data_IF_834202792170
#
_entry.id   IF_834202792170
#
_cell.length_a   1.000
_cell.length_b   1.000
_cell.length_c   1.000
_cell.angle_alpha   90.00
_cell.angle_beta   90.00
_cell.angle_gamma   90.00
#
_symmetry.space_group_name_H-M   'P 1'
#
loop_
_entity.id
_entity.type
_entity.pdbx_description
1 polymer ?
#
# COMPACT_ATOMS: atom_id res chain seq x y z
N UNK A 1 59.80 34.44 21.72
CA UNK A 1 57.89 35.11 20.61
C UNK A 1 57.74 33.30 20.26
N UNK A 2 58.70 32.76 19.92
CA UNK A 2 58.21 31.54 19.53
C UNK A 2 57.63 30.58 20.26
N UNK A 3 57.86 30.54 21.83
CA UNK A 3 57.24 29.18 22.70
C UNK A 3 55.90 30.09 23.16
N UNK A 4 55.42 31.63 23.37
CA UNK A 4 54.08 31.48 22.96
C UNK A 4 53.09 31.22 21.91
N UNK A 5 53.49 30.75 20.68
CA UNK A 5 52.77 30.27 19.55
C UNK A 5 52.61 29.10 19.60
N UNK A 6 53.97 28.01 20.43
CA UNK A 6 53.87 26.93 20.33
C UNK A 6 53.06 26.25 21.44
N UNK A 7 52.60 26.77 22.44
CA UNK A 7 51.75 27.28 23.76
C UNK A 7 50.01 27.07 23.20
N UNK A 8 50.00 28.25 22.32
CA UNK A 8 48.65 28.33 22.07
C UNK A 8 48.60 27.24 20.79
N UNK A 9 49.46 26.92 20.16
CA UNK A 9 48.59 25.93 19.07
C UNK A 9 48.35 25.14 19.81
N UNK A 10 49.19 24.17 20.83
CA UNK A 10 49.11 22.89 21.59
C UNK A 10 47.41 23.29 22.36
N UNK A 11 47.34 24.85 23.15
CA UNK A 11 46.16 24.62 23.71
C UNK A 11 44.84 24.71 22.53
N UNK A 12 45.02 24.87 21.43
CA UNK A 12 43.61 24.59 20.63
C UNK A 12 43.82 23.40 20.08
N UNK A 13 44.92 23.06 20.14
CA UNK A 13 44.51 21.37 19.54
C UNK A 13 44.16 20.47 21.23
N UNK A 14 44.88 20.69 21.87
CA UNK A 14 43.51 19.74 23.12
C UNK A 14 42.25 20.30 23.03
N UNK A 15 42.02 21.72 23.19
CA UNK A 15 40.34 22.15 23.12
C UNK A 15 40.22 21.49 21.97
N UNK A 16 40.19 21.32 20.84
CA UNK A 16 39.67 20.88 19.43
C UNK A 16 39.02 19.07 19.81
N UNK A 17 40.01 18.64 20.34
CA UNK A 17 40.25 17.14 20.81
C UNK A 17 38.83 17.10 21.96
N UNK A 18 39.02 17.81 23.21
CA UNK A 18 37.92 17.72 23.87
C UNK A 18 36.83 17.93 23.51
N UNK A 19 36.64 18.96 22.73
CA UNK A 19 35.15 19.33 21.76
C UNK A 19 34.31 18.31 20.99
N UNK A 20 35.80 17.54 20.07
CA UNK A 20 35.37 16.30 19.12
C UNK A 20 34.89 15.62 20.19
N UNK A 21 35.62 15.12 20.69
CA UNK A 21 35.04 13.85 21.78
C UNK A 21 33.52 14.12 22.35
N UNK A 22 33.68 15.18 23.54
CA UNK A 22 31.98 15.56 23.93
C UNK A 22 31.21 15.57 22.71
N UNK A 23 31.12 16.48 21.79
CA UNK A 23 30.18 16.05 20.48
C UNK A 23 30.12 14.65 20.25
N UNK A 24 31.21 13.80 20.10
CA UNK A 24 31.01 12.30 19.88
C UNK A 24 29.96 11.48 21.26
N UNK A 25 30.22 12.08 22.74
CA UNK A 25 29.56 11.26 23.53
C UNK A 25 28.26 11.87 23.63
N UNK A 26 27.88 13.22 23.21
CA UNK A 26 26.41 13.66 22.99
C UNK A 26 25.49 12.88 21.97
N UNK A 27 26.22 12.70 20.98
CA UNK A 27 26.13 11.77 19.60
C UNK A 27 25.65 10.66 20.42
N UNK A 28 26.19 9.43 20.87
CA UNK A 28 25.85 8.61 21.46
C UNK A 28 25.16 8.19 22.61
N UNK A 29 24.98 9.07 22.89
CA UNK A 29 23.86 9.28 24.25
C UNK A 29 22.59 9.51 23.68
N UNK A 30 22.46 10.36 22.72
CA UNK A 30 21.33 10.71 22.00
C UNK A 30 20.68 9.33 20.91
N UNK A 31 21.50 8.85 20.62
CA UNK A 31 21.74 7.25 19.87
C UNK A 31 20.80 6.24 20.99
N UNK A 32 21.81 6.27 22.27
CA UNK A 32 21.12 5.05 23.01
C UNK A 32 19.73 5.49 23.43
N UNK A 33 19.55 6.61 23.86
CA UNK A 33 18.32 7.07 23.96
C UNK A 33 17.10 7.06 23.52
N UNK A 34 17.53 7.59 22.52
CA UNK A 34 16.67 6.86 20.97
C UNK A 34 16.14 5.52 20.79
N UNK A 35 17.31 5.16 20.69
CA UNK A 35 17.04 2.88 20.77
C UNK A 35 16.51 2.53 22.01
N UNK A 36 16.85 2.61 22.69
CA UNK A 36 15.76 2.41 24.34
C UNK A 36 14.49 3.31 24.30
N UNK A 37 14.02 4.06 23.92
CA UNK A 37 13.36 4.71 24.10
C UNK A 37 12.12 4.20 22.77
N UNK A 38 12.82 3.68 21.47
CA UNK A 38 11.95 2.97 20.79
C UNK A 38 11.68 2.01 21.11
N UNK A 39 12.17 0.73 21.76
CA UNK A 39 12.47 -0.44 22.20
C UNK A 39 11.50 -0.15 23.27
N UNK A 40 11.22 0.39 23.92
CA UNK A 40 10.28 0.47 25.13
C UNK A 40 8.84 0.94 24.64
N UNK A 41 8.70 1.32 23.38
CA UNK A 41 7.65 1.78 22.98
C UNK A 41 7.37 0.40 22.05
N UNK A 42 8.05 0.19 21.27
CA UNK A 42 7.61 -1.03 20.56
C UNK A 42 7.26 -2.70 21.58
N UNK A 43 7.89 -2.62 22.78
CA UNK A 43 7.48 -3.17 23.84
C UNK A 43 5.92 -2.94 24.45
N UNK A 44 5.71 -1.92 24.64
CA UNK A 44 4.35 -1.34 25.17
C UNK A 44 3.43 -1.70 23.83
N UNK A 45 3.34 -1.35 22.85
CA UNK A 45 2.85 -1.60 21.56
C UNK A 45 2.12 -2.61 21.51
N UNK A 46 3.23 -3.83 21.02
CA UNK A 46 3.03 -4.99 20.84
C UNK A 46 2.53 -5.78 22.41
N UNK A 47 2.26 -5.44 23.29
CA UNK A 47 1.46 -5.86 24.61
C UNK A 47 -0.15 -5.72 24.01
N UNK A 48 -0.91 -5.31 23.10
CA UNK A 48 -2.45 -4.87 22.85
C UNK A 48 -3.02 -6.22 22.47
N UNK A 49 -2.77 -7.17 21.59
CA UNK A 49 -3.68 -8.62 21.65
C UNK A 49 -3.16 -9.14 23.53
N UNK A 50 -2.61 -9.03 23.65
CA UNK A 50 -1.72 -9.94 24.78
C UNK A 50 -2.77 -9.31 26.00
N UNK A 51 -3.10 -8.12 25.88
CA UNK A 51 -4.00 -7.56 27.12
C UNK A 51 -5.32 -7.74 27.02
N UNK A 52 -5.65 -7.99 25.75
CA UNK A 52 -7.41 -8.50 25.58
C UNK A 52 -7.10 -9.95 25.44
N UNK A 53 -6.36 -11.14 25.79
CA UNK A 53 -6.08 -12.60 25.94
C UNK A 53 -6.46 -12.61 23.98
N UNK A 54 -6.34 -12.27 23.23
CA UNK A 54 -6.16 -12.90 21.79
C UNK A 54 -4.81 -13.09 21.81
N UNK A 55 -4.65 -14.32 20.65
CA UNK A 55 -3.99 -14.92 20.48
C UNK A 55 -2.84 -13.86 19.34
N UNK A 56 -1.67 -13.61 19.06
CA UNK A 56 -0.94 -12.76 18.29
C UNK A 56 -0.09 -13.62 17.50
N UNK A 57 -0.12 -13.43 15.79
CA UNK A 57 0.67 -14.12 15.01
C UNK A 57 2.35 -14.05 15.15
N UNK A 58 2.72 -15.43 14.75
CA UNK A 58 3.85 -15.57 15.20
C UNK A 58 5.03 -14.62 13.88
N UNK A 59 5.91 -14.29 14.64
CA UNK A 59 6.90 -13.72 13.06
C UNK A 59 7.01 -11.93 13.24
N UNK A 60 6.30 -11.35 14.60
CA UNK A 60 6.50 -10.24 14.60
C UNK A 60 8.00 -9.67 14.72
N UNK A 61 8.04 -8.67 14.13
CA UNK A 61 9.54 -8.26 13.76
C UNK A 61 9.75 -6.91 14.77
N UNK A 62 10.46 -6.29 15.35
CA UNK A 62 10.90 -4.97 16.10
C UNK A 62 10.13 -3.78 15.16
N UNK A 63 9.84 -3.05 15.59
CA UNK A 63 9.52 -1.86 14.83
C UNK A 63 8.25 -1.84 13.79
N UNK A 64 8.39 -3.05 12.79
CA UNK A 64 7.74 -3.38 11.72
C UNK A 64 6.64 -4.55 12.16
N UNK A 65 6.46 -4.92 13.27
CA UNK A 65 5.44 -5.83 13.35
C UNK A 65 5.86 -7.01 12.39
N UNK A 66 4.63 -7.33 11.38
CA UNK A 66 4.16 -8.40 10.46
C UNK A 66 4.20 -8.14 9.44
N UNK A 67 4.60 -6.37 8.67
CA UNK A 67 4.28 -5.38 7.26
C UNK A 67 5.42 -6.38 6.50
N UNK A 68 6.45 -6.28 7.26
CA UNK A 68 7.89 -6.85 6.13
C UNK A 68 7.73 -8.68 5.59
N UNK A 69 6.87 -9.59 6.92
CA UNK A 69 6.62 -10.38 6.27
C UNK A 69 5.16 -10.55 4.88
N UNK A 70 4.33 -9.94 5.43
CA UNK A 70 3.21 -9.50 4.35
C UNK A 70 3.30 -8.67 3.14
N UNK A 71 4.57 -7.84 3.05
CA UNK A 71 5.31 -7.52 1.98
C UNK A 71 6.43 -7.94 1.49
N UNK A 72 7.16 -9.45 1.65
CA UNK A 72 7.79 -10.18 1.13
C UNK A 72 7.51 -10.11 -0.32
N UNK A 73 8.21 -9.19 -0.72
CA UNK A 73 8.56 -9.70 -2.30
C UNK A 73 8.67 -11.12 -3.20
N UNK A 74 9.10 -11.50 -2.42
CA UNK A 74 9.58 -13.23 -2.97
C UNK A 74 8.29 -13.87 -2.61
N UNK A 75 7.34 -13.99 -1.66
CA UNK A 75 5.89 -14.23 -1.52
C UNK A 75 4.88 -13.93 -2.13
N UNK A 76 3.62 -13.84 -2.31
CA UNK A 76 2.54 -13.23 -2.74
C UNK A 76 1.64 -13.16 -0.90
N UNK A 77 1.44 -12.12 -1.40
CA UNK A 77 0.62 -10.86 0.28
C UNK A 77 -0.44 -11.70 0.81
N UNK A 78 -0.88 -12.49 -0.52
CA UNK A 78 -1.67 -13.69 0.26
C UNK A 78 -1.49 -15.08 1.21
N UNK A 79 -0.08 -14.94 0.68
CA UNK A 79 0.22 -16.34 1.44
C UNK A 79 0.90 -16.10 3.28
N UNK A 80 0.65 -14.78 3.12
CA UNK A 80 0.62 -14.72 5.04
C UNK A 80 -0.46 -14.80 5.63
N UNK A 81 -1.65 -14.70 4.49
CA UNK A 81 -2.91 -14.61 5.31
C UNK A 81 -3.46 -15.78 5.43
N UNK A 82 -3.01 -16.93 3.85
CA UNK A 82 -3.31 -18.54 4.15
C UNK A 82 -2.28 -19.07 5.25
N UNK A 83 -1.32 -18.51 5.76
CA UNK A 83 -0.55 -19.59 6.68
C UNK A 83 -0.99 -19.24 8.14
N UNK A 84 -1.43 -18.03 8.09
CA UNK A 84 -1.91 -17.13 9.74
C UNK A 84 -3.29 -18.27 9.66
N UNK A 85 -4.21 -18.01 8.51
CA UNK A 85 -5.36 -18.92 8.38
C UNK A 85 -5.32 -20.31 8.72
N UNK A 86 -4.57 -21.17 8.31
CA UNK A 86 -4.47 -22.29 8.23
C UNK A 86 -3.88 -22.78 9.72
N UNK A 87 -2.87 -21.78 10.23
CA UNK A 87 -2.51 -21.71 12.11
C UNK A 87 -3.04 -21.61 12.62
N UNK A 88 -4.23 -21.20 12.72
CA UNK A 88 -4.84 -20.23 13.91
C UNK A 88 -6.14 -20.14 13.34
N UNK A 89 -6.81 -21.54 12.31
CA UNK A 89 -8.28 -21.69 11.75
C UNK A 89 -8.75 -22.10 13.13
N UNK A 90 -8.65 -22.69 14.31
CA UNK A 90 -9.54 -23.00 15.20
C UNK A 90 -9.82 -21.71 16.10
N UNK A 91 -8.99 -20.69 16.12
CA UNK A 91 -9.15 -19.53 16.52
C UNK A 91 -10.35 -18.80 15.88
N UNK A 92 -11.07 -18.12 16.77
CA UNK A 92 -11.97 -16.88 15.89
C UNK A 92 -11.50 -16.24 15.10
N UNK A 93 -10.28 -15.62 15.59
CA UNK A 93 -9.23 -14.23 14.75
C UNK A 93 -7.91 -14.81 16.32
N UNK A 94 -7.06 -13.65 15.11
CA UNK A 94 -5.72 -13.70 15.55
C UNK A 94 -5.26 -12.28 15.26
N UNK A 95 -4.33 -11.99 16.18
CA UNK A 95 -4.05 -10.74 16.37
C UNK A 95 -2.86 -10.28 15.64
N UNK A 96 -2.64 -9.35 14.71
CA UNK A 96 -1.45 -9.01 14.00
C UNK A 96 -0.31 -7.54 14.17
N UNK A 97 0.61 -7.27 13.68
CA UNK A 97 0.51 -6.01 14.03
C UNK A 97 1.81 -5.47 12.49
N UNK A 98 0.56 -4.06 11.87
CA UNK A 98 1.28 -3.65 11.14
C UNK A 98 2.74 -2.44 11.73
N UNK A 99 3.85 -2.11 11.60
CA UNK A 99 4.31 -1.49 12.47
C UNK A 99 4.03 -1.81 13.70
N UNK A 100 3.46 -0.41 14.55
CA UNK A 100 2.91 -0.41 15.56
C UNK A 100 1.27 -0.44 15.62
N UNK A 101 0.57 -0.69 14.57
CA UNK A 101 -0.90 -0.69 14.49
C UNK A 101 -1.46 -1.88 14.46
N UNK A 102 -2.37 -2.30 15.41
CA UNK A 102 -3.03 -3.62 15.97
C UNK A 102 -3.83 -4.08 14.45
N UNK A 103 -3.57 -4.78 14.26
CA UNK A 103 -4.57 -5.55 13.04
C UNK A 103 -5.24 -7.07 13.35
N UNK A 104 -6.65 -7.06 13.17
CA UNK A 104 -7.62 -8.64 13.55
C UNK A 104 -7.25 -9.23 11.73
N UNK A 105 -6.96 -10.26 12.13
CA UNK A 105 -7.00 -10.94 11.08
C UNK A 105 -8.43 -12.15 11.47
N UNK A 106 -9.30 -12.02 10.83
CA UNK A 106 -10.70 -13.29 11.11
C UNK A 106 -10.44 -14.14 9.96
N UNK A 107 -10.80 -15.11 11.17
CA UNK A 107 -11.48 -16.85 10.49
C UNK A 107 -12.37 -17.07 10.54
N UNK A 108 -13.35 -16.89 11.30
CA UNK A 108 -14.48 -17.18 11.95
C UNK A 108 -15.50 -16.61 10.91
N UNK A 109 -16.50 -17.37 10.42
CA UNK A 109 -17.32 -16.54 8.96
C UNK A 109 -18.54 -15.99 9.89
N UNK A 110 -18.90 -16.38 11.07
CA UNK A 110 -19.57 -15.53 11.80
C UNK A 110 -19.49 -14.41 12.21
N UNK A 111 -18.16 -14.02 12.52
CA UNK A 111 -17.44 -12.90 12.58
C UNK A 111 -16.98 -11.98 11.51
N UNK A 112 -17.08 -12.66 10.18
CA UNK A 112 -17.24 -12.13 9.28
C UNK A 112 -18.35 -11.09 9.19
N UNK A 113 -19.19 -12.20 9.24
CA UNK A 113 -21.14 -11.62 8.78
C UNK A 113 -21.02 -10.95 9.53
N UNK A 114 -20.58 -10.35 10.79
CA UNK A 114 -20.82 -9.89 11.95
C UNK A 114 -20.47 -7.81 11.50
N UNK A 115 -18.75 -8.26 11.11
CA UNK A 115 -18.08 -6.83 10.84
C UNK A 115 -18.68 -6.51 9.53
N UNK A 116 -18.91 -7.18 8.43
CA UNK A 116 -19.25 -7.21 6.97
C UNK A 116 -20.98 -6.95 7.07
N UNK A 117 -21.71 -6.68 7.66
CA UNK A 117 -23.60 -7.22 7.36
C UNK A 117 -23.87 -6.62 8.53
N UNK A 118 -23.69 -7.26 9.81
CA UNK A 118 -24.82 -6.90 11.17
C UNK A 118 -24.49 -5.52 11.55
N UNK A 119 -23.16 -5.52 12.27
CA UNK A 119 -22.62 -4.17 12.75
C UNK A 119 -21.97 -3.37 11.67
N UNK A 120 -22.12 -3.53 10.49
CA UNK A 120 -21.38 -2.56 9.70
C UNK A 120 -20.89 -1.16 9.66
N UNK A 121 -22.25 -0.72 9.97
CA UNK A 121 -21.95 0.63 10.98
C UNK A 121 -21.19 1.10 11.63
N UNK A 122 -20.48 -0.07 12.38
CA UNK A 122 -18.86 0.34 12.94
C UNK A 122 -17.57 -0.06 12.26
N UNK A 123 -17.86 -0.50 11.21
CA UNK A 123 -17.05 -0.40 9.95
C UNK A 123 -17.19 0.07 8.64
N UNK A 124 -17.58 0.87 8.47
CA UNK A 124 -17.86 1.75 7.16
C UNK A 124 -16.42 1.80 6.65
N UNK A 125 -15.73 2.35 6.95
CA UNK A 125 -14.01 3.16 6.81
C UNK A 125 -13.06 1.57 6.64
N UNK A 126 -12.62 2.03 5.13
CA UNK A 126 -11.13 0.93 4.91
C UNK A 126 -9.99 1.46 5.75
N UNK A 127 -8.91 0.83 5.52
CA UNK A 127 -7.75 0.97 6.20
C UNK A 127 -7.89 2.41 5.83
N UNK A 128 -7.06 3.67 6.58
CA UNK A 128 -6.61 4.94 6.46
C UNK A 128 -5.38 4.75 5.20
N UNK A 129 -5.60 5.26 3.68
CA UNK A 129 -4.32 5.52 3.14
C UNK A 129 -5.15 6.86 2.10
N UNK A 130 -4.45 7.93 3.03
CA UNK A 130 -4.53 9.19 2.55
C UNK A 130 -3.10 9.31 1.37
N UNK A 131 -3.51 9.84 0.13
CA UNK A 131 -2.86 10.02 -1.05
C UNK A 131 -2.35 11.48 -0.53
N UNK A 132 -1.24 11.43 -0.27
CA UNK A 132 -0.33 13.17 0.08
C UNK A 132 0.29 13.98 -1.64
N UNK A 133 -0.58 14.63 -1.23
CA UNK A 133 -0.19 15.55 -2.70
C UNK A 133 -0.94 16.67 -3.59
N UNK A 134 -0.14 16.57 -4.58
CA UNK A 134 -1.22 18.06 -5.27
C UNK A 134 -2.71 17.72 -6.21
N UNK A 135 -3.12 16.45 -5.99
CA UNK A 135 -4.18 15.53 -6.21
C UNK A 135 -5.36 15.46 -5.56
N UNK A 136 -5.95 16.69 -5.62
CA UNK A 136 -6.80 16.87 -4.35
C UNK A 136 -8.12 15.77 -4.73
N UNK A 137 -8.48 15.25 -5.51
CA UNK A 137 -9.41 14.45 -5.58
C UNK A 137 -8.99 12.40 -5.03
N UNK A 138 -7.96 12.10 -5.88
CA UNK A 138 -7.41 11.00 -5.06
C UNK A 138 -8.20 10.42 -3.85
N UNK A 139 -8.14 11.72 -2.90
CA UNK A 139 -8.62 10.85 -1.72
C UNK A 139 -10.67 10.73 -1.90
N UNK A 140 -11.24 11.68 -2.52
CA UNK A 140 -12.56 11.52 -2.86
C UNK A 140 -12.75 9.75 -3.52
N UNK A 141 -11.80 9.65 -4.10
CA UNK A 141 -12.62 8.15 -5.00
C UNK A 141 -12.93 7.10 -4.05
N UNK A 142 -13.97 6.51 -4.20
CA UNK A 142 -14.99 5.30 -4.14
C UNK A 142 -14.44 4.85 -2.92
N UNK A 143 -13.28 4.53 -3.18
CA UNK A 143 -12.05 3.31 -2.55
C UNK A 143 -11.24 3.59 -1.28
N UNK A 144 -11.20 5.52 -1.21
CA UNK A 144 -10.81 5.96 -0.37
C UNK A 144 -11.55 6.53 0.37
N UNK A 145 -12.75 7.17 0.10
CA UNK A 145 -13.47 7.99 0.59
C UNK A 145 -14.12 7.23 1.97
N UNK A 146 -14.55 7.96 3.17
CA UNK A 146 -14.62 7.59 4.94
C UNK A 146 -16.36 7.38 4.82
N UNK A 147 -16.64 7.12 5.69
CA UNK A 147 -18.21 7.63 6.08
C UNK A 147 -19.23 8.08 5.50
N UNK A 148 -19.74 9.14 5.99
CA UNK A 148 -21.19 9.44 5.20
C UNK A 148 -20.96 10.24 3.71
N UNK A 149 -20.02 10.17 3.00
CA UNK A 149 -19.21 11.17 2.27
C UNK A 149 -18.80 9.53 1.03
N UNK A 150 -18.54 8.25 1.74
CA UNK A 150 -18.49 7.08 0.59
C UNK A 150 -19.84 6.88 0.80
N UNK A 151 -20.72 7.04 1.61
CA UNK A 151 -22.15 6.37 1.56
C UNK A 151 -23.05 6.99 0.32
N UNK A 152 -22.44 8.56 0.32
CA UNK A 152 -22.64 9.43 -0.92
C UNK A 152 -22.71 9.25 -2.08
N UNK A 153 -21.10 8.56 -2.06
CA UNK A 153 -20.73 7.93 -3.57
C UNK A 153 -21.16 7.07 -3.88
N UNK A 154 -20.99 5.77 -2.88
CA UNK A 154 -21.62 4.55 -3.52
C UNK A 154 -23.38 4.92 -3.64
N UNK A 155 -24.25 5.18 -3.12
CA UNK A 155 -25.36 5.57 -3.64
C UNK A 155 -25.69 5.82 -4.89
N UNK A 156 -24.42 6.72 -5.49
CA UNK A 156 -25.26 7.53 -6.66
C UNK A 156 -24.50 6.25 -7.95
N UNK A 157 -22.93 5.55 -7.55
CA UNK A 157 -22.38 4.86 -8.22
C UNK A 157 -23.61 3.17 -8.71
N UNK A 158 -24.09 2.80 -7.21
CA UNK A 158 -24.52 1.63 -7.54
C UNK A 158 -25.64 1.41 -8.63
N UNK A 159 -26.78 2.03 -8.61
CA UNK A 159 -27.38 2.03 -9.90
C UNK A 159 -27.22 1.75 -11.18
N UNK A 160 -25.60 2.22 -11.35
CA UNK A 160 -25.24 1.89 -12.84
C UNK A 160 -25.03 0.48 -13.43
N UNK A 161 -24.78 -0.32 -12.21
CA UNK A 161 -24.34 -1.91 -12.26
C UNK A 161 -25.74 -2.82 -11.48
N UNK A 162 -27.02 -2.27 -12.23
CA UNK A 162 -28.45 -2.98 -12.26
C UNK A 162 -28.46 -3.61 -12.82
N UNK A 163 -29.25 -4.98 -12.86
CA UNK A 163 -29.03 -5.91 -13.90
C UNK A 163 -29.73 -5.52 -15.44
N UNK A 164 -30.65 -4.59 -15.81
CA UNK A 164 -30.70 -4.03 -16.49
C UNK A 164 -29.44 -3.19 -17.10
N UNK A 165 -28.99 -2.66 -16.75
CA UNK A 165 -28.27 -1.79 -16.99
C UNK A 165 -26.85 -2.90 -17.45
N UNK A 166 -26.55 -3.45 -16.76
CA UNK A 166 -25.51 -4.78 -17.23
C UNK A 166 -25.99 -5.56 -18.24
N UNK A 167 -27.36 -5.59 -18.71
CA UNK A 167 -27.87 -6.55 -19.71
C UNK A 167 -27.62 -5.79 -21.00
N UNK A 168 -27.90 -4.09 -21.00
CA UNK A 168 -27.61 -3.16 -21.80
C UNK A 168 -25.49 -2.93 -22.59
N UNK A 169 -25.46 -3.09 -21.41
CA UNK A 169 -23.68 -3.31 -21.35
C UNK A 169 -22.95 -4.99 -22.67
N UNK A 170 -23.80 -5.89 -22.13
CA UNK A 170 -23.62 -7.20 -22.62
C UNK A 170 -22.95 -7.41 -24.27
N UNK A 171 -23.69 -6.29 -24.97
CA UNK A 171 -23.30 -6.44 -26.18
C UNK A 171 -22.07 -6.13 -26.77
N UNK A 172 -21.84 -5.05 -25.86
CA UNK A 172 -20.64 -4.05 -26.18
C UNK A 172 -19.48 -5.14 -25.72
N UNK A 173 -19.38 -5.66 -24.30
CA UNK A 173 -18.39 -6.72 -24.13
C UNK A 173 -18.56 -7.46 -24.92
N UNK A 174 -19.82 -7.88 -25.92
CA UNK A 174 -19.20 -9.42 -26.49
C UNK A 174 -18.68 -9.17 -28.12
N UNK A 175 -18.80 -8.03 -28.17
CA UNK A 175 -18.02 -7.35 -29.33
C UNK A 175 -16.73 -7.39 -29.05
N UNK A 176 -16.37 -6.65 -27.99
CA UNK A 176 -14.67 -6.51 -27.44
C UNK A 176 -14.63 -8.18 -27.44
N UNK A 177 -15.04 -8.93 -26.98
CA UNK A 177 -14.49 -10.25 -27.22
C UNK A 177 -14.56 -10.69 -28.47
N UNK A 178 -15.07 -11.13 -29.11
CA UNK A 178 -15.30 -11.51 -30.32
C UNK A 178 -13.68 -10.22 -31.27
N UNK A 179 -13.65 -9.54 -31.09
CA UNK A 179 -12.98 -8.53 -31.70
C UNK A 179 -11.02 -9.41 -30.59
N UNK A 180 -10.72 -9.60 -30.01
CA UNK A 180 -9.96 -10.42 -29.22
C UNK A 180 -9.67 -11.55 -29.57
N UNK A 181 -10.70 -12.94 -29.87
CA UNK A 181 -11.10 -13.91 -30.41
C UNK A 181 -10.62 -13.63 -31.99
N UNK A 182 -10.77 -12.79 -32.73
CA UNK A 182 -10.28 -13.01 -34.37
C UNK A 182 -8.61 -12.50 -33.76
N UNK A 183 -8.29 -11.76 -33.09
CA UNK A 183 -7.01 -11.07 -33.07
C UNK A 183 -5.90 -12.98 -32.68
N UNK A 184 -6.55 -13.19 -31.71
CA UNK A 184 -5.76 -14.62 -30.83
C UNK A 184 -6.04 -15.54 -32.14
N UNK A 185 -7.01 -15.48 -32.90
CA UNK A 185 -7.39 -16.81 -34.26
C UNK A 185 -5.96 -16.50 -35.58
N UNK A 186 -6.06 -14.98 -35.40
CA UNK A 186 -4.87 -14.74 -36.63
C UNK A 186 -3.49 -15.28 -36.11
N UNK A 187 -3.16 -14.79 -34.92
CA UNK A 187 -2.09 -15.08 -34.15
C UNK A 187 -1.36 -17.11 -34.39
N UNK A 188 -2.42 -17.58 -33.58
CA UNK A 188 -2.22 -18.88 -33.76
C UNK A 188 -2.43 -19.92 -34.97
N UNK A 189 -2.37 -19.03 -35.97
CA UNK A 189 -2.76 -19.30 -37.43
C UNK A 189 -2.45 -20.84 -37.88
N UNK A 190 -1.34 -21.00 -37.31
CA UNK A 190 -0.17 -21.99 -38.23
C UNK A 190 0.69 -23.00 -37.63
N UNK A 191 1.32 -21.91 -36.38
CA UNK A 191 2.73 -22.75 -35.29
C UNK A 191 1.80 -22.13 -33.70
N UNK A 192 2.91 -22.82 -32.85
CA UNK A 192 2.50 -23.31 -31.25
C UNK A 192 3.50 -21.82 -31.09
N UNK A 193 2.51 -20.65 -30.83
CA UNK A 193 2.73 -19.96 -30.66
C UNK A 193 2.15 -19.31 -29.15
N UNK A 194 3.24 -18.67 -28.22
CA UNK A 194 2.92 -18.72 -26.89
C UNK A 194 2.72 -17.23 -26.52
N UNK A 195 1.42 -16.81 -26.34
CA UNK A 195 0.42 -15.78 -26.11
C UNK A 195 0.53 -15.60 -24.56
N UNK A 196 1.05 -13.94 -24.32
CA UNK A 196 0.54 -13.77 -23.19
C UNK A 196 -1.00 -12.97 -22.85
N UNK A 197 -1.40 -14.00 -21.95
CA UNK A 197 -2.87 -13.68 -21.70
C UNK A 197 -3.37 -12.35 -20.64
N UNK A 198 -2.00 -12.16 -19.52
CA UNK A 198 -2.52 -10.92 -19.37
C UNK A 198 -2.87 -9.59 -19.94
N UNK A 199 -1.65 -9.41 -21.20
CA UNK A 199 -2.46 -8.15 -22.02
C UNK A 199 -2.70 -8.65 -22.61
N UNK A 200 -3.54 -9.77 -23.28
CA UNK A 200 -4.79 -9.33 -24.13
C UNK A 200 -6.03 -9.85 -22.78
N UNK A 201 -6.00 -9.84 -22.03
CA UNK A 201 -7.12 -9.68 -21.39
C UNK A 201 -6.94 -8.47 -20.25
N UNK A 202 -5.88 -7.77 -20.12
CA UNK A 202 -5.55 -6.19 -19.99
C UNK A 202 -5.85 -5.01 -21.18
N UNK A 203 -6.26 -5.86 -22.30
CA UNK A 203 -6.54 -4.85 -22.94
C UNK A 203 -7.74 -4.79 -23.51
N UNK A 204 -8.21 -6.26 -23.41
CA UNK A 204 -9.95 -6.34 -23.46
C UNK A 204 -10.82 -5.78 -22.29
N UNK A 205 -10.03 -5.39 -20.93
CA UNK A 205 -10.54 -4.80 -20.11
C UNK A 205 -10.46 -3.41 -20.15
N UNK A 206 -9.82 -3.09 -20.37
CA UNK A 206 -9.24 -1.38 -20.88
C UNK A 206 -10.66 -0.90 -21.91
N UNK A 207 -10.59 -2.12 -23.21
CA UNK A 207 -11.44 -1.63 -24.09
C UNK A 207 -12.96 -1.41 -23.79
N UNK A 208 -13.44 -3.10 -23.28
CA UNK A 208 -14.60 -3.20 -22.40
C UNK A 208 -15.08 -1.73 -21.42
N UNK A 209 -14.18 -1.42 -20.45
CA UNK A 209 -14.29 0.07 -19.58
C UNK A 209 -14.60 1.31 -20.70
N UNK A 210 -13.60 1.27 -21.58
CA UNK A 210 -13.64 2.75 -22.34
C UNK A 210 -15.51 2.58 -22.98
N UNK A 211 -15.53 1.47 -23.63
CA UNK A 211 -17.24 1.50 -24.63
C UNK A 211 -17.77 1.55 -23.48
N UNK A 212 -18.27 0.98 -22.58
CA UNK A 212 -19.47 0.63 -21.58
C UNK A 212 -18.98 2.29 -20.77
N UNK A 213 -18.51 1.98 -20.16
CA UNK A 213 -18.44 3.31 -19.35
C UNK A 213 -18.35 4.55 -19.55
N UNK A 214 -17.16 5.13 -20.81
CA UNK A 214 -17.05 6.62 -21.82
C UNK A 214 -17.58 6.70 -23.15
N UNK A 215 -17.78 5.80 -23.51
CA UNK A 215 -18.54 5.62 -25.02
C UNK A 215 -17.58 5.70 -26.30
N UNK A 216 -16.98 5.48 -26.15
CA UNK A 216 -15.50 5.61 -27.00
C UNK A 216 -14.12 4.35 -26.95
N UNK A 217 -14.02 4.22 -28.14
CA UNK A 217 -13.83 3.03 -28.85
C UNK A 217 -12.13 3.73 -28.84
N UNK A 218 -11.45 2.83 -27.50
CA UNK A 218 -10.04 2.88 -27.24
C UNK A 218 -9.41 1.71 -28.24
N UNK A 219 -10.10 0.44 -28.89
CA UNK A 219 -9.03 -0.23 -30.31
C UNK A 219 -8.09 -0.82 -29.28
N UNK A 220 -7.58 -0.61 -28.05
CA UNK A 220 -6.60 -1.31 -27.41
C UNK A 220 -6.15 -3.15 -27.55
N UNK A 221 -7.10 -3.48 -28.35
CA UNK A 221 -6.96 -4.66 -28.51
C UNK A 221 -6.14 -4.99 -30.04
N UNK A 222 -6.28 -3.59 -31.12
CA UNK A 222 -5.79 -3.91 -32.45
C UNK A 222 -4.43 -3.00 -32.32
N UNK A 223 -4.54 -2.17 -31.73
CA UNK A 223 -2.89 -0.95 -30.92
C UNK A 223 -1.91 -1.23 -30.00
N UNK A 224 -1.21 -1.70 -30.08
CA UNK A 224 -0.21 -2.09 -29.36
C UNK A 224 0.36 -1.07 -28.81
N UNK A 225 0.08 0.27 -29.73
CA UNK A 225 0.79 1.90 -29.06
C UNK A 225 -0.50 2.38 -28.25
N UNK A 226 -1.51 1.84 -28.12
CA UNK A 226 -2.87 2.51 -26.87
C UNK A 226 -2.36 3.22 -25.56
N UNK A 227 -2.08 4.70 -25.91
CA UNK A 227 -1.19 5.11 -24.78
C UNK A 227 -2.22 5.40 -23.65
N UNK A 228 -3.47 4.86 -23.78
CA UNK A 228 -4.24 4.34 -22.08
C UNK A 228 -3.73 3.22 -21.36
N UNK A 229 -3.45 2.42 -22.45
CA UNK A 229 -3.11 0.97 -21.83
C UNK A 229 -1.48 1.48 -21.28
N UNK A 230 -0.55 1.68 -21.54
CA UNK A 230 0.75 2.08 -20.93
C UNK A 230 0.46 3.03 -19.67
N UNK A 231 -0.47 3.77 -19.85
CA UNK A 231 -0.85 5.03 -18.46
C UNK A 231 -1.26 3.77 -17.33
N UNK A 232 -2.21 3.26 -18.04
CA UNK A 232 -2.15 2.12 -16.86
C UNK A 232 -1.30 1.24 -15.96
N UNK A 233 -0.93 0.68 -16.97
CA UNK A 233 0.54 0.01 -16.58
C UNK A 233 1.34 0.26 -15.67
N UNK A 234 1.93 1.52 -16.43
CA UNK A 234 2.92 2.02 -14.90
C UNK A 234 2.04 2.48 -14.06
N UNK A 235 0.55 2.83 -14.04
CA UNK A 235 0.01 3.19 -12.69
C UNK A 235 0.17 1.72 -11.93
N UNK A 236 0.13 0.69 -12.28
CA UNK A 236 -0.19 -0.49 -11.41
C UNK A 236 1.81 -0.93 -11.62
N UNK A 237 2.23 -0.53 -11.97
CA UNK A 237 3.87 -0.80 -11.51
C UNK A 237 5.06 0.10 -10.19
N UNK A 238 4.08 0.52 -9.88
CA UNK A 238 4.78 1.29 -8.44
C UNK A 238 5.08 0.70 -6.97
N UNK A 239 5.37 -0.70 -6.73
CA UNK A 239 5.38 -1.12 -5.65
C UNK A 239 6.34 -1.24 -5.08
N UNK A 240 7.56 -0.60 -5.70
CA UNK A 240 9.34 -0.25 -4.49
C UNK A 240 8.67 0.96 -4.11
N UNK A 241 8.20 1.94 -5.14
CA UNK A 241 8.04 3.65 -4.32
C UNK A 241 6.82 3.62 -3.24
N UNK A 242 5.79 2.84 -3.54
CA UNK A 242 4.21 2.51 -2.24
C UNK A 242 5.30 1.54 -1.03
N UNK A 243 5.86 0.89 -1.38
CA UNK A 243 6.55 0.27 -0.35
C UNK A 243 7.22 1.26 0.71
N UNK A 244 8.22 2.07 -0.45
CA UNK A 244 8.71 3.16 0.72
C UNK A 244 8.15 4.08 1.20
N UNK A 245 7.69 4.63 1.03
CA UNK A 245 6.57 5.57 1.03
C UNK A 245 5.77 4.79 2.82
N UNK A 246 5.19 4.12 2.78
CA UNK A 246 4.45 2.90 3.74
C UNK A 246 5.15 2.98 4.70
N UNK A 247 6.57 2.73 4.46
CA UNK A 247 7.25 2.35 5.68
C UNK A 247 7.80 3.66 6.14
N UNK A 248 8.51 5.53 5.67
CA UNK A 248 8.51 6.59 6.10
C UNK A 248 7.05 7.16 6.56
N UNK A 249 6.26 6.86 6.27
CA UNK A 249 4.61 7.45 6.63
C UNK A 249 4.68 6.67 8.20
N UNK A 250 4.99 5.25 8.24
CA UNK A 250 4.05 4.76 9.37
C UNK A 250 5.88 4.99 10.70
N UNK A 251 6.78 5.18 10.12
CA UNK A 251 8.04 5.08 11.25
C UNK A 251 8.21 6.75 11.55
N UNK A 252 8.22 7.50 10.87
CA UNK A 252 8.20 8.62 11.08
C UNK A 252 6.75 9.40 11.76
N UNK A 253 7.43 10.20 12.98
CA UNK A 253 5.86 11.28 13.32
C UNK A 253 5.31 12.25 12.05
N UNK A 254 3.72 12.05 12.26
CA UNK A 254 3.38 12.64 10.92
C UNK A 254 3.53 13.91 11.09
N UNK A 255 3.76 15.04 11.88
CA UNK A 255 4.32 16.12 11.95
C UNK A 255 5.85 16.56 11.15
N UNK A 256 7.06 15.20 11.65
CA UNK A 256 8.11 15.26 11.04
C UNK A 256 7.96 14.87 9.44
N UNK A 257 7.48 13.60 9.42
CA UNK A 257 7.15 13.51 7.88
C UNK A 257 6.50 14.64 7.24
N UNK A 258 5.29 15.54 7.49
CA UNK A 258 4.82 16.65 7.02
C UNK A 258 5.62 17.96 6.92
N UNK A 259 6.91 17.89 7.92
CA UNK A 259 7.94 19.00 7.77
C UNK A 259 9.06 18.81 6.54
N UNK A 260 9.14 17.11 6.54
CA UNK A 260 10.45 16.77 5.30
C UNK A 260 9.71 16.78 3.93
N UNK A 261 8.27 16.59 3.87
CA UNK A 261 7.60 16.46 2.76
C UNK A 261 7.72 15.25 2.07
N UNK A 262 8.24 14.21 2.93
CA UNK A 262 8.34 12.57 3.10
C UNK A 262 7.36 11.95 2.33
N UNK A 263 5.63 12.67 2.41
CA UNK A 263 4.88 12.28 1.72
C UNK A 263 4.95 12.40 0.12
N UNK A 264 5.28 13.63 -0.14
CA UNK A 264 6.21 13.78 -1.17
C UNK A 264 7.30 12.62 -2.08
N UNK A 265 7.58 12.00 -1.38
CA UNK A 265 8.29 10.91 -1.98
C UNK A 265 7.60 9.70 -2.51
N UNK A 266 6.57 9.82 -1.87
CA UNK A 266 5.52 8.72 -2.64
C UNK A 266 4.55 9.72 -3.48
N UNK A 267 5.09 10.94 -4.66
CA UNK A 267 4.54 11.64 -5.24
C UNK A 267 3.73 10.25 -6.30
N UNK A 268 3.25 9.67 -6.15
CA UNK A 268 1.94 9.47 -7.82
C UNK A 268 2.46 10.41 -8.89
N UNK A 269 3.43 9.88 -9.77
CA UNK A 269 3.19 10.52 -10.76
C UNK A 269 2.52 10.48 -11.93
N UNK A 270 1.66 10.57 -11.77
CA UNK A 270 0.02 9.82 -12.41
C UNK A 270 -0.15 10.91 -14.13
N UNK A 271 0.44 12.26 -14.04
CA UNK A 271 0.16 12.85 -14.87
C UNK A 271 1.17 13.54 -14.88
N UNK A 272 2.21 13.56 -15.69
CA UNK A 272 3.38 14.63 -16.84
C UNK A 272 2.81 14.02 -18.27
#
# INVERSE_FOLDING_TARGET
MGWLKTSIFSWLGVMGVTLFASAQWITCTLLITGVTAIAILDHINRGYWRKLGIVTSDGSVPIFGHFLSFMDTKKLAWEFINNNYEKYYESKYVGSYFFWSPNLIVTDPEVVKNITIKDFDHFVDRREFKIEGKDKYANEMLTLAEGSHWKGIRSVLSPTFSSGKMKNMFPLVMEKADALMKKLHKITGNDETTVDMKDCLGRLTVDVIGTCAFGFESNCIEDETAEFEKKLAKASDQGLEMFLGLIARNILPTKVADYFDIGAMARWHYFK
#
